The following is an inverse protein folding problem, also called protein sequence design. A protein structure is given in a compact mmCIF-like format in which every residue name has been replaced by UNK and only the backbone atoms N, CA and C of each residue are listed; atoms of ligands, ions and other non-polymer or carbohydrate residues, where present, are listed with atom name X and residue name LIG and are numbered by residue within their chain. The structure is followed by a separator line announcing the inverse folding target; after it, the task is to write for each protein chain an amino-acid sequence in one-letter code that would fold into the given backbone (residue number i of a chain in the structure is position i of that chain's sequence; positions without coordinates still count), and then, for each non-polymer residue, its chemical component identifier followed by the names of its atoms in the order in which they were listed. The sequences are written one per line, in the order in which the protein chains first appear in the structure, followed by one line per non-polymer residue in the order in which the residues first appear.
data_IF_237379401092
#
_entry.id   IF_237379401092
#
_cell.length_a   1.000
_cell.length_b   1.000
_cell.length_c   1.000
_cell.angle_alpha   90.00
_cell.angle_beta   90.00
_cell.angle_gamma   90.00
#
_symmetry.space_group_name_H-M   'P 1'
#
loop_
_entity.id
_entity.type
_entity.pdbx_description
1 polymer ?
#
# COMPACT_ATOMS: atom_id res chain seq x y z
N UNK A 1 40.95 37.10 -15.28
CA UNK A 1 40.35 37.93 -14.44
C UNK A 1 38.62 38.14 -14.78
N UNK A 2 38.54 38.25 -15.64
CA UNK A 2 36.92 38.45 -15.66
C UNK A 2 36.32 37.35 -16.23
N UNK A 3 37.04 36.42 -17.25
CA UNK A 3 36.63 34.75 -17.42
C UNK A 3 36.45 34.14 -16.15
N UNK A 4 37.70 34.36 -15.13
CA UNK A 4 37.36 32.87 -13.70
C UNK A 4 35.73 33.53 -13.22
N UNK A 5 35.66 35.36 -13.41
CA UNK A 5 34.32 35.47 -12.23
C UNK A 5 33.20 35.35 -13.27
N UNK A 6 33.35 35.46 -14.36
CA UNK A 6 32.56 34.99 -15.33
C UNK A 6 32.03 33.55 -15.32
N UNK A 7 32.76 32.61 -15.48
CA UNK A 7 32.67 31.24 -15.05
C UNK A 7 32.11 30.85 -13.72
N UNK A 8 32.71 31.52 -12.23
CA UNK A 8 32.14 31.01 -11.64
C UNK A 8 31.12 31.57 -11.01
N UNK A 9 30.19 32.58 -11.83
CA UNK A 9 28.73 33.04 -12.14
C UNK A 9 28.00 32.41 -12.33
N UNK A 10 28.89 31.72 -13.87
CA UNK A 10 27.82 30.75 -14.28
C UNK A 10 27.58 29.21 -13.73
N UNK A 11 28.76 28.68 -12.87
CA UNK A 11 28.99 27.83 -12.66
C UNK A 11 27.69 27.64 -11.15
N UNK A 12 27.59 29.00 -10.41
CA UNK A 12 26.58 29.11 -9.16
C UNK A 12 25.17 29.43 -9.76
N UNK A 13 24.98 29.70 -10.94
CA UNK A 13 23.77 29.97 -11.80
C UNK A 13 23.14 28.36 -12.16
N UNK A 14 24.41 27.53 -12.49
CA UNK A 14 23.88 26.51 -13.13
C UNK A 14 23.41 25.55 -11.96
N UNK A 15 24.69 25.35 -10.74
CA UNK A 15 24.24 24.70 -9.49
C UNK A 15 22.86 25.17 -8.98
N UNK A 16 22.40 26.02 -8.92
CA UNK A 16 20.96 26.90 -8.07
C UNK A 16 19.84 25.88 -9.25
N UNK A 17 20.39 26.39 -10.44
CA UNK A 17 19.01 26.00 -11.51
C UNK A 17 18.87 24.12 -11.39
N UNK A 18 20.60 23.57 -11.58
CA UNK A 18 20.62 22.58 -10.97
C UNK A 18 19.30 21.69 -9.78
N UNK A 19 19.51 22.31 -8.90
CA UNK A 19 19.01 22.40 -7.09
C UNK A 19 17.48 22.60 -7.08
N UNK A 20 17.02 23.75 -7.89
CA UNK A 20 15.51 23.99 -7.81
C UNK A 20 15.04 22.66 -9.12
N UNK A 21 15.63 22.15 -9.85
CA UNK A 21 15.22 20.92 -10.78
C UNK A 21 15.28 19.69 -10.01
N UNK A 22 16.19 19.37 -8.93
CA UNK A 22 15.94 18.57 -8.28
C UNK A 22 15.08 18.45 -7.08
N UNK A 23 14.28 19.51 -6.55
CA UNK A 23 13.26 20.14 -6.27
C UNK A 23 12.01 20.12 -6.46
N UNK A 24 11.93 20.45 -7.92
CA UNK A 24 10.62 20.33 -8.69
C UNK A 24 10.23 19.06 -9.09
N UNK A 25 11.50 18.13 -9.02
CA UNK A 25 11.84 16.23 -9.34
C UNK A 25 10.81 15.79 -7.81
N UNK A 26 11.68 16.05 -6.98
CA UNK A 26 11.14 15.82 -5.39
C UNK A 26 9.42 15.95 -5.11
N UNK A 27 9.10 17.24 -5.28
CA UNK A 27 7.87 17.67 -5.19
C UNK A 27 6.62 16.57 -6.46
N UNK A 28 7.27 16.22 -7.60
CA UNK A 28 6.87 15.37 -8.33
C UNK A 28 6.43 13.87 -8.06
N UNK A 29 7.74 13.38 -7.84
CA UNK A 29 7.64 12.31 -7.32
C UNK A 29 7.05 11.98 -6.32
N UNK A 30 7.12 12.66 -4.78
CA UNK A 30 6.17 12.42 -3.68
C UNK A 30 4.88 12.97 -4.22
N UNK A 31 4.35 14.17 -4.91
CA UNK A 31 3.11 14.08 -5.62
C UNK A 31 2.51 12.72 -6.21
N UNK A 32 3.56 12.10 -6.98
CA UNK A 32 2.63 10.72 -7.51
C UNK A 32 2.56 9.83 -6.33
N UNK A 33 3.37 9.14 -5.67
CA UNK A 33 3.39 8.27 -4.51
C UNK A 33 2.40 8.75 -3.66
N UNK A 34 2.34 9.81 -3.42
CA UNK A 34 1.04 10.35 -2.62
C UNK A 34 -0.27 10.11 -3.20
N UNK A 35 -0.19 10.28 -4.56
CA UNK A 35 -1.76 10.12 -5.36
C UNK A 35 -1.57 8.65 -5.76
N UNK A 36 -0.65 7.36 -5.52
CA UNK A 36 -0.90 6.32 -5.39
C UNK A 36 -1.66 5.98 -4.58
N UNK A 37 -0.54 6.35 -3.11
CA UNK A 37 -1.37 6.25 -1.65
C UNK A 37 -2.61 6.53 -1.51
N UNK A 38 -3.07 7.51 -1.89
CA UNK A 38 -4.84 8.05 -1.79
C UNK A 38 -5.48 7.18 -2.60
N UNK A 39 -5.20 6.80 -4.02
CA UNK A 39 -6.17 5.61 -4.84
C UNK A 39 -5.85 4.45 -3.96
N UNK A 40 -4.95 3.69 -3.40
CA UNK A 40 -4.67 2.45 -2.77
C UNK A 40 -5.71 2.74 -1.03
N UNK A 41 -5.67 3.98 -0.81
CA UNK A 41 -6.35 4.22 0.66
C UNK A 41 -7.84 4.32 0.02
N UNK A 42 -7.92 5.18 -0.70
CA UNK A 42 -9.85 5.10 -1.49
C UNK A 42 -10.14 3.79 -1.19
N UNK A 43 -9.09 2.98 -2.09
CA UNK A 43 -9.62 1.52 -2.29
C UNK A 43 -9.47 0.65 -0.86
N UNK A 44 -8.93 0.79 0.07
CA UNK A 44 -9.04 0.23 1.31
C UNK A 44 -9.64 0.69 2.30
N UNK A 45 -10.05 2.44 2.16
CA UNK A 45 -11.47 2.45 3.07
C UNK A 45 -13.04 2.28 3.29
N UNK A 46 -12.90 1.60 1.41
CA UNK A 46 -14.20 0.90 1.03
C UNK A 46 -14.29 -0.28 2.41
N UNK A 47 -13.08 -1.44 1.92
CA UNK A 47 -12.96 -2.30 2.92
C UNK A 47 -13.20 -2.30 4.38
N UNK A 48 -12.51 -1.06 4.86
CA UNK A 48 -12.79 -0.94 6.48
C UNK A 48 -14.18 -0.54 6.66
N UNK A 49 -14.53 0.40 5.33
CA UNK A 49 -16.19 0.53 5.82
C UNK A 49 -17.45 -0.68 5.86
N UNK A 50 -16.65 -1.30 4.83
CA UNK A 50 -17.73 -3.24 4.94
C UNK A 50 -17.55 -3.92 5.81
N UNK A 51 -16.14 -3.99 6.54
CA UNK A 51 -15.33 -4.80 7.46
C UNK A 51 -16.82 -4.12 8.89
N UNK A 52 -16.37 -2.77 9.20
CA UNK A 52 -17.47 -2.33 9.93
C UNK A 52 -18.44 -2.53 9.85
N UNK A 53 -19.20 -2.24 8.85
CA UNK A 53 -20.79 -2.84 8.55
C UNK A 53 -21.38 -4.01 9.15
N UNK A 54 -20.17 -5.10 8.77
CA UNK A 54 -20.40 -6.51 8.95
C UNK A 54 -20.57 -6.49 10.45
N UNK A 55 -19.64 -5.95 11.01
CA UNK A 55 -19.77 -6.00 12.80
C UNK A 55 -20.33 -5.67 13.29
N UNK A 56 -21.18 -4.19 12.41
CA UNK A 56 -21.85 -3.66 13.60
C UNK A 56 -23.28 -4.24 13.06
N UNK A 57 -23.92 -4.96 11.95
CA UNK A 57 -24.61 -6.45 11.67
C UNK A 57 -24.57 -6.59 12.65
N UNK A 58 -23.64 -7.74 13.25
CA UNK A 58 -23.30 -8.82 13.74
C UNK A 58 -23.45 -8.44 15.13
N UNK A 59 -23.15 -7.23 15.72
CA UNK A 59 -23.52 -6.66 17.29
C UNK A 59 -24.99 -6.75 17.30
N UNK A 60 -25.61 -5.93 16.60
CA UNK A 60 -26.99 -5.33 15.70
C UNK A 60 -27.73 -6.68 16.19
N UNK A 61 -27.59 -7.90 15.20
CA UNK A 61 -27.94 -9.15 15.55
C UNK A 61 -27.99 -9.89 16.62
N UNK A 62 -27.27 -9.73 17.29
CA UNK A 62 -27.14 -10.32 18.34
C UNK A 62 -27.57 -10.17 19.73
N UNK A 63 -28.00 -8.23 19.60
CA UNK A 63 -28.78 -7.86 20.29
C UNK A 63 -30.55 -7.76 19.95
N UNK A 64 -30.71 -7.32 18.92
CA UNK A 64 -32.27 -7.59 18.05
C UNK A 64 -33.03 -8.83 18.08
N UNK A 65 -31.92 -9.81 18.10
CA UNK A 65 -32.97 -11.25 17.83
C UNK A 65 -32.93 -11.56 18.77
N UNK A 66 -34.71 -11.97 19.34
CA UNK A 66 -34.80 -12.80 20.88
C UNK A 66 -34.65 -13.90 20.99
N UNK A 67 -35.07 -14.80 19.41
CA UNK A 67 -35.13 -16.53 19.49
C UNK A 67 -33.73 -16.60 19.22
N UNK A 68 -33.07 -17.51 19.81
CA UNK A 68 -31.78 -18.41 20.20
C UNK A 68 -31.60 -18.97 18.83
N UNK A 69 -32.12 -19.33 18.58
CA UNK A 69 -31.57 -20.40 17.48
C UNK A 69 -31.09 -19.81 16.04
N UNK A 70 -32.50 -18.57 15.65
CA UNK A 70 -32.13 -17.76 14.76
C UNK A 70 -30.66 -16.50 15.22
N UNK A 71 -30.53 -16.38 16.20
CA UNK A 71 -29.31 -15.44 16.79
C UNK A 71 -28.61 -16.19 16.66
N UNK A 72 -28.18 -17.45 17.07
CA UNK A 72 -27.31 -18.02 16.90
C UNK A 72 -26.90 -18.18 15.24
N UNK A 73 -27.68 -18.09 14.33
CA UNK A 73 -27.57 -18.44 12.87
C UNK A 73 -27.30 -17.51 12.37
N UNK A 74 -27.44 -16.22 12.40
CA UNK A 74 -27.37 -14.94 11.83
C UNK A 74 -26.18 -14.59 12.38
N UNK A 75 -25.48 -14.88 13.65
CA UNK A 75 -24.55 -13.74 14.23
C UNK A 75 -23.23 -14.77 13.26
N UNK A 76 -23.44 -16.02 13.77
CA UNK A 76 -22.22 -17.07 13.04
C UNK A 76 -22.35 -17.59 11.82
N UNK A 77 -23.30 -17.04 10.82
CA UNK A 77 -23.20 -16.66 9.68
C UNK A 77 -22.30 -15.24 9.43
N UNK A 78 -22.87 -14.45 10.16
CA UNK A 78 -21.63 -12.67 10.07
C UNK A 78 -20.73 -12.80 10.35
N UNK A 79 -19.99 -13.76 11.44
CA UNK A 79 -19.24 -13.90 11.54
C UNK A 79 -18.29 -14.58 10.69
N UNK A 80 -18.76 -15.64 10.11
CA UNK A 80 -18.19 -16.28 8.75
C UNK A 80 -18.34 -15.74 7.22
N UNK A 81 -18.78 -14.36 7.29
CA UNK A 81 -18.93 -13.62 6.51
C UNK A 81 -17.63 -12.50 6.54
N UNK A 82 -17.56 -12.33 8.16
CA UNK A 82 -16.39 -11.13 8.05
C UNK A 82 -14.90 -11.78 8.30
N UNK A 83 -14.82 -13.58 8.40
CA UNK A 83 -13.56 -13.72 8.32
C UNK A 83 -13.57 -14.37 6.92
N UNK A 84 -14.76 -14.64 5.83
CA UNK A 84 -14.66 -14.72 4.62
C UNK A 84 -14.08 -13.87 3.94
N UNK A 85 -14.42 -13.06 3.92
CA UNK A 85 -14.14 -11.04 3.63
C UNK A 85 -12.70 -10.84 4.01
N UNK A 86 -12.27 -10.58 5.42
CA UNK A 86 -10.85 -11.18 5.63
C UNK A 86 -9.97 -12.02 5.02
N UNK A 87 -9.80 -12.86 5.16
CA UNK A 87 -9.32 -13.93 3.99
C UNK A 87 -9.20 -13.41 2.33
N UNK A 88 -10.52 -12.93 2.07
CA UNK A 88 -10.30 -12.47 0.80
C UNK A 88 -9.34 -11.38 0.44
N UNK A 89 -9.31 -10.51 1.68
CA UNK A 89 -8.53 -9.43 1.65
C UNK A 89 -7.32 -9.65 1.53
N UNK A 90 -6.63 -10.65 2.46
CA UNK A 90 -5.70 -11.17 2.72
C UNK A 90 -4.57 -11.73 1.24
N UNK A 91 -5.83 -12.58 0.73
CA UNK A 91 -5.47 -13.15 -0.53
C UNK A 91 -5.14 -12.28 -1.65
N UNK A 92 -6.16 -11.57 -1.95
CA UNK A 92 -6.02 -10.07 -2.69
C UNK A 92 -4.97 -9.41 -2.42
N UNK A 93 -4.53 -9.03 -1.64
CA UNK A 93 -3.54 -8.35 -1.10
C UNK A 93 -2.14 -8.89 -1.03
N UNK A 94 -2.00 -10.38 -0.79
CA UNK A 94 -0.62 -10.91 -1.18
C UNK A 94 -0.52 -11.31 -2.75
N UNK A 95 -1.67 -11.52 -3.28
CA UNK A 95 -1.71 -11.73 -4.61
C UNK A 95 -1.06 -10.50 -5.63
N UNK A 96 -1.57 -8.94 -5.10
CA UNK A 96 -1.02 -7.80 -5.52
C UNK A 96 0.55 -7.28 -5.26
N UNK A 97 1.01 -8.08 -3.71
CA UNK A 97 2.09 -8.12 -3.38
C UNK A 97 3.08 -8.93 -4.37
N UNK A 98 2.79 -9.90 -4.81
CA UNK A 98 3.53 -10.65 -5.91
C UNK A 98 4.52 -10.03 -6.98
N UNK A 99 4.40 -9.16 -7.44
CA UNK A 99 4.99 -8.47 -8.35
C UNK A 99 6.27 -7.64 -7.78
N UNK A 100 6.34 -7.20 -6.71
CA UNK A 100 6.97 -6.51 -5.37
C UNK A 100 7.97 -7.30 -5.46
N UNK A 101 6.95 -8.63 -4.42
CA UNK A 101 8.23 -9.69 -3.63
C UNK A 101 8.80 -10.42 -5.12
N UNK A 102 8.38 -10.46 -6.41
CA UNK A 102 9.40 -11.29 -7.34
C UNK A 102 10.44 -10.24 -7.35
N UNK A 103 10.26 -9.08 -7.83
CA UNK A 103 11.37 -7.74 -7.45
C UNK A 103 12.36 -7.77 -6.66
N UNK A 104 11.63 -7.64 -5.37
CA UNK A 104 12.38 -8.05 -3.88
C UNK A 104 13.34 -9.19 -4.00
N UNK A 105 12.58 -10.77 -4.29
CA UNK A 105 13.16 -12.33 -4.37
C UNK A 105 14.77 -12.12 -5.51
N UNK A 106 14.06 -11.51 -6.30
CA UNK A 106 15.82 -11.00 -7.75
C UNK A 106 16.72 -10.44 -7.25
N UNK A 107 16.09 -8.80 -6.28
CA UNK A 107 16.86 -8.39 -6.52
C UNK A 107 17.41 -8.02 -4.73
N UNK A 108 17.13 -8.29 -4.03
CA UNK A 108 17.45 -8.62 -2.36
C UNK A 108 17.87 -7.52 -1.88
N UNK A 109 16.96 -6.10 -2.82
CA UNK A 109 17.37 -5.18 -2.14
C UNK A 109 16.64 -4.53 -0.80
N UNK A 110 17.09 -4.08 -0.02
CA UNK A 110 16.03 -2.89 1.21
C UNK A 110 14.99 -2.34 0.53
N UNK A 111 14.52 -1.61 1.11
CA UNK A 111 12.92 -0.59 0.73
C UNK A 111 13.88 0.51 -0.01
N UNK A 112 14.81 0.96 0.62
CA UNK A 112 15.49 2.24 -0.30
C UNK A 112 16.07 1.60 -1.28
N UNK A 113 16.72 0.20 -1.90
CA UNK A 113 17.06 -0.04 -3.24
C UNK A 113 16.29 0.07 -4.02
N UNK A 114 14.74 -0.63 -3.54
CA UNK A 114 13.50 -0.69 -4.15
C UNK A 114 13.00 0.26 -4.64
N UNK A 115 12.80 1.49 -3.50
CA UNK A 115 12.68 3.37 -4.35
C UNK A 115 13.63 3.67 -5.46
N UNK A 116 14.97 3.42 -5.44
CA UNK A 116 15.88 3.56 -5.96
C UNK A 116 15.92 3.61 -7.23
N UNK A 117 15.35 1.87 -7.31
CA UNK A 117 15.08 1.05 -8.86
C UNK A 117 13.85 1.75 -9.56
N UNK A 118 12.75 1.96 -8.76
CA UNK A 118 12.00 2.23 -9.61
C UNK A 118 11.83 4.09 -10.25
N UNK A 119 12.80 4.83 -8.96
CA UNK A 119 13.29 5.97 -9.72
C UNK A 119 13.39 6.64 -10.59
N UNK A 120 14.77 5.15 -10.88
CA UNK A 120 15.85 5.30 -11.65
C UNK A 120 15.16 5.19 -12.89
N UNK A 121 14.46 4.22 -13.42
CA UNK A 121 13.64 4.09 -14.29
C UNK A 121 12.74 5.00 -14.81
N UNK A 122 11.88 5.39 -13.76
CA UNK A 122 11.08 6.77 -14.27
C UNK A 122 12.35 7.88 -14.88
N UNK A 123 12.83 8.51 -13.54
CA UNK A 123 13.20 9.72 -13.73
C UNK A 123 14.18 9.50 -14.69
N UNK A 124 14.75 8.31 -15.52
CA UNK A 124 15.64 7.71 -16.40
C UNK A 124 14.60 7.79 -18.04
N UNK A 125 13.53 6.92 -17.92
CA UNK A 125 12.34 7.16 -19.18
C UNK A 125 12.09 9.06 -19.23
N UNK A 126 11.57 9.51 -18.14
CA UNK A 126 10.98 10.95 -18.26
C UNK A 126 11.97 12.16 -18.92
N UNK A 127 13.56 11.53 -18.48
CA UNK A 127 14.38 12.43 -19.05
C UNK A 127 14.68 12.42 -20.67
N UNK A 128 14.60 11.01 -20.74
CA UNK A 128 14.72 10.72 -22.15
C UNK A 128 13.43 10.49 -23.37
N UNK A 129 12.25 10.44 -23.07
CA UNK A 129 11.43 11.26 -23.96
C UNK A 129 11.26 12.87 -23.82
N UNK A 130 11.51 13.55 -22.62
CA UNK A 130 11.75 14.96 -22.68
C UNK A 130 12.61 15.47 -23.84
N UNK A 131 13.90 15.30 -23.55
CA UNK A 131 15.53 15.52 -24.17
C UNK A 131 15.92 14.70 -25.24
N UNK A 132 15.08 13.41 -25.84
CA UNK A 132 15.45 12.87 -26.70
C UNK A 132 14.34 12.77 -27.59
N UNK A 133 14.61 13.01 -28.80
CA UNK A 133 13.59 13.39 -30.19
C UNK A 133 13.45 11.68 -30.47
N UNK A 134 12.02 11.51 -31.29
CA UNK A 134 11.83 10.51 -31.77
C UNK A 134 12.46 9.67 -32.31
N UNK A 135 13.76 10.12 -32.95
CA UNK A 135 14.65 9.37 -34.05
C UNK A 135 16.16 9.00 -33.05
N UNK A 136 15.67 9.06 -31.50
CA UNK A 136 16.70 8.37 -30.51
C UNK A 136 17.61 9.62 -30.17
N UNK A 137 18.04 10.76 -30.99
CA UNK A 137 18.87 11.62 -31.13
C UNK A 137 18.81 12.82 -29.98
N UNK A 138 19.54 13.73 -28.85
CA UNK A 138 19.59 14.34 -28.30
C UNK A 138 18.35 15.89 -28.72
N UNK A 139 17.87 15.67 -28.03
CA UNK A 139 17.21 17.51 -29.31
C UNK A 139 18.11 18.73 -28.94
N UNK A 140 18.06 19.80 -29.17
CA UNK A 140 19.07 21.13 -29.48
C UNK A 140 18.99 21.08 -27.81
N UNK A 141 17.69 21.43 -26.81
CA UNK A 141 17.67 21.14 -25.81
C UNK A 141 18.82 20.34 -24.41
N UNK A 142 18.17 19.14 -25.18
CA UNK A 142 18.67 18.15 -24.24
C UNK A 142 20.89 18.28 -24.40
N UNK A 143 20.87 18.44 -25.81
CA UNK A 143 22.33 18.41 -26.25
C UNK A 143 22.80 19.81 -25.48
N UNK A 144 22.22 21.13 -25.16
CA UNK A 144 23.02 22.10 -24.33
C UNK A 144 22.98 22.16 -22.64
N UNK A 145 22.04 21.32 -22.13
CA UNK A 145 21.67 20.64 -20.79
C UNK A 145 22.88 19.50 -20.86
N UNK A 146 23.53 18.60 -21.56
CA UNK A 146 24.52 18.05 -21.64
C UNK A 146 25.65 18.66 -21.31
N UNK A 147 25.94 19.78 -22.16
CA UNK A 147 26.84 20.57 -22.23
C UNK A 147 27.13 21.64 -21.09
N UNK A 148 26.03 22.12 -20.59
CA UNK A 148 26.54 22.89 -19.38
C UNK A 148 26.74 21.99 -18.11
N UNK A 149 26.03 20.85 -17.98
CA UNK A 149 26.33 19.68 -16.86
C UNK A 149 27.81 19.48 -16.92
N UNK A 150 28.90 19.18 -18.33
CA UNK A 150 30.08 19.17 -18.71
C UNK A 150 30.77 20.39 -18.08
N UNK A 151 30.20 21.21 -17.60
CA UNK A 151 30.32 22.60 -17.35
C UNK A 151 31.09 22.62 -15.81
N UNK A 152 30.27 22.08 -15.03
CA UNK A 152 29.89 21.57 -13.63
C UNK A 152 30.78 20.52 -12.94
N UNK A 153 31.46 19.67 -14.26
CA UNK A 153 31.79 18.17 -13.45
C UNK A 153 30.51 16.76 -13.36
N UNK A 154 29.40 17.35 -14.03
CA UNK A 154 28.12 16.64 -13.65
C UNK A 154 28.53 14.90 -14.54
N UNK A 155 27.38 14.10 -14.27
CA UNK A 155 27.58 13.09 -14.93
C UNK A 155 27.07 13.06 -16.13
N UNK A 156 28.28 12.79 -17.61
CA UNK A 156 27.58 12.69 -19.02
C UNK A 156 27.04 12.13 -19.76
N UNK A 157 25.89 11.15 -18.67
CA UNK A 157 24.64 10.93 -19.94
C UNK A 157 23.66 11.05 -18.51
N UNK A 158 22.82 10.61 -19.24
CA UNK A 158 20.94 10.42 -18.88
C UNK A 158 21.51 9.37 -17.56
N UNK A 159 21.81 8.17 -18.07
CA UNK A 159 21.67 7.06 -16.91
C UNK A 159 22.62 7.81 -15.60
N UNK A 160 23.64 8.72 -15.56
CA UNK A 160 24.05 9.04 -14.42
C UNK A 160 23.66 9.99 -13.34
N UNK A 161 22.57 10.81 -14.67
CA UNK A 161 22.21 11.59 -13.74
C UNK A 161 20.96 11.02 -13.31
N UNK A 162 19.91 10.19 -13.34
CA UNK A 162 19.01 9.26 -13.10
C UNK A 162 19.51 8.63 -12.26
N UNK A 163 20.66 7.89 -12.09
CA UNK A 163 20.84 7.25 -10.75
C UNK A 163 21.55 8.33 -9.95
N UNK A 164 22.18 9.32 -9.85
CA UNK A 164 22.16 10.41 -9.45
C UNK A 164 20.98 10.89 -8.28
N UNK A 165 19.98 10.89 -8.87
CA UNK A 165 18.62 11.74 -8.34
C UNK A 165 17.94 10.56 -7.64
N UNK A 166 18.03 9.40 -7.96
CA UNK A 166 17.39 8.44 -7.79
C UNK A 166 18.38 7.78 -6.13
N UNK A 167 19.27 7.85 -6.21
CA UNK A 167 20.19 7.43 -4.75
C UNK A 167 20.02 8.95 -3.79
N UNK A 168 19.75 10.13 -4.06
CA UNK A 168 19.55 11.49 -3.19
C UNK A 168 18.07 11.46 -2.66
N UNK A 169 17.07 10.53 -3.84
CA UNK A 169 15.69 11.06 -3.41
C UNK A 169 14.85 9.56 -2.61
N UNK A 170 15.30 8.33 -3.28
CA UNK A 170 14.91 7.13 -2.49
C UNK A 170 14.56 7.13 -0.86
N UNK A 171 15.90 7.76 0.13
CA UNK A 171 15.73 7.09 1.15
C UNK A 171 14.21 8.09 1.69
N UNK A 172 14.03 9.31 1.17
CA UNK A 172 13.34 10.31 1.65
C UNK A 172 11.55 9.58 1.57
N UNK A 173 12.03 9.18 -0.20
CA UNK A 173 10.39 9.11 -0.41
C UNK A 173 10.39 7.53 0.07
N UNK A 174 11.47 6.99 0.01
CA UNK A 174 10.85 5.42 1.22
C UNK A 174 10.41 5.31 2.83
N UNK A 175 11.20 6.78 3.19
CA UNK A 175 10.49 6.93 4.42
C UNK A 175 9.17 7.68 4.79
N UNK A 176 8.68 8.68 3.64
CA UNK A 176 7.40 8.61 3.38
C UNK A 176 6.57 8.00 3.18
N UNK A 177 6.85 7.05 1.97
CA UNK A 177 6.01 5.44 2.17
C UNK A 177 5.43 5.27 2.81
N UNK A 178 6.55 5.07 3.80
CA UNK A 178 6.95 3.97 4.92
C UNK A 178 5.70 4.85 6.28
N UNK A 179 5.99 5.97 6.14
CA UNK A 179 5.40 6.44 7.75
C UNK A 179 3.83 6.79 7.16
N UNK A 180 3.76 6.97 6.19
CA UNK A 180 1.80 6.56 5.44
C UNK A 180 1.66 5.90 5.68
N UNK A 181 1.86 4.79 4.83
CA UNK A 181 1.74 3.18 5.42
C UNK A 181 1.44 2.80 6.54
N UNK A 182 2.31 3.30 7.68
CA UNK A 182 2.51 3.14 8.91
C UNK A 182 0.83 3.31 10.02
N UNK A 183 0.73 4.70 9.09
CA UNK A 183 -0.39 5.81 9.53
C UNK A 183 -1.66 5.14 9.50
N UNK A 184 -1.64 4.31 7.98
CA UNK A 184 -3.04 3.70 8.00
C UNK A 184 -3.35 1.97 8.39
N UNK A 185 -2.28 1.75 8.29
CA UNK A 185 -2.39 0.01 9.07
C UNK A 185 -2.26 -0.15 10.62
N UNK A 186 -1.31 1.37 11.28
CA UNK A 186 -1.95 1.17 12.73
C UNK A 186 -3.25 1.06 12.77
N UNK A 187 -3.89 1.25 12.98
CA UNK A 187 -5.28 1.98 13.55
C UNK A 187 -6.17 0.81 13.02
N UNK A 188 -5.83 0.35 11.71
CA UNK A 188 -6.61 -0.94 11.50
C UNK A 188 -6.48 -1.89 11.96
N UNK A 189 -5.24 -2.52 12.35
CA UNK A 189 -3.96 -3.62 13.52
C UNK A 189 -5.05 -3.30 14.37
N UNK A 190 -4.95 -2.18 15.55
CA UNK A 190 -5.64 -1.83 16.64
C UNK A 190 -7.01 -2.41 16.68
N UNK A 191 -7.60 -1.54 15.59
CA UNK A 191 -8.93 -2.00 15.73
C UNK A 191 -9.34 -3.46 15.70
N UNK A 192 -8.72 -4.15 14.80
CA UNK A 192 -8.68 -6.01 14.11
C UNK A 192 -8.64 -6.36 15.52
N UNK A 193 -7.31 -5.63 16.74
CA UNK A 193 -7.01 -6.62 17.60
C UNK A 193 -8.00 -6.48 18.62
N UNK A 194 -8.77 -4.87 18.83
CA UNK A 194 -9.14 -4.50 19.69
C UNK A 194 -11.11 -5.67 19.43
N UNK A 195 -11.17 -5.60 18.56
CA UNK A 195 -12.24 -6.76 18.04
C UNK A 195 -12.07 -8.20 18.33
N UNK A 196 -10.70 -8.54 18.02
CA UNK A 196 -10.08 -10.10 18.67
C UNK A 196 -10.45 -9.93 19.95
N UNK A 197 -10.00 -8.97 20.55
CA UNK A 197 -9.69 -9.25 21.84
C UNK A 197 -10.38 -8.97 22.89
N UNK A 198 -11.63 -7.58 22.74
CA UNK A 198 -12.29 -7.16 23.36
C UNK A 198 -14.12 -7.20 23.00
N UNK A 199 -14.41 -7.17 21.93
CA UNK A 199 -15.37 -7.78 21.24
C UNK A 199 -16.35 -8.64 20.90
N UNK A 200 -14.77 -9.27 20.38
CA UNK A 200 -15.61 -11.12 20.18
C UNK A 200 -15.84 -11.61 21.16
N UNK A 201 -15.10 -11.64 22.39
CA UNK A 201 -15.50 -12.48 23.63
C UNK A 201 -16.67 -12.11 23.92
N UNK A 202 -16.96 -10.84 23.75
CA UNK A 202 -18.18 -10.49 24.38
C UNK A 202 -19.40 -11.29 23.88
N UNK A 203 -19.49 -10.57 22.38
CA UNK A 203 -20.82 -11.18 21.17
C UNK A 203 -20.80 -12.99 21.67
N UNK A 204 -19.48 -13.41 21.81
CA UNK A 204 -19.36 -15.12 21.81
C UNK A 204 -19.83 -15.88 23.06
N UNK A 205 -19.18 -15.10 23.98
CA UNK A 205 -19.23 -15.49 25.45
C UNK A 205 -21.03 -15.28 26.18
N UNK A 206 -20.79 -14.07 25.94
CA UNK A 206 -22.46 -13.38 26.78
C UNK A 206 -23.77 -13.93 26.04
N UNK A 207 -23.69 -13.94 24.91
CA UNK A 207 -24.84 -14.16 23.70
C UNK A 207 -25.07 -16.09 23.01
N UNK A 208 -23.56 -16.64 23.20
CA UNK A 208 -23.84 -18.19 22.53
C UNK A 208 -23.38 -19.48 23.12
N UNK A 209 -22.39 -18.72 24.21
CA UNK A 209 -21.96 -20.08 25.10
C UNK A 209 -20.72 -20.82 23.62
N UNK A 210 -20.92 -20.49 22.48
CA UNK A 210 -20.04 -21.42 21.48
C UNK A 210 -18.91 -21.22 21.23
N UNK A 211 -17.59 -21.46 21.23
CA UNK A 211 -16.49 -21.28 21.02
C UNK A 211 -16.00 -20.56 19.27
N UNK A 212 -14.98 -19.68 19.62
CA UNK A 212 -14.65 -19.19 18.20
C UNK A 212 -15.16 -20.29 16.73
N UNK A 213 -13.84 -21.46 16.94
CA UNK A 213 -13.88 -22.29 15.86
C UNK A 213 -15.51 -22.95 15.90
N UNK A 214 -16.09 -23.46 16.51
CA UNK A 214 -17.61 -23.48 16.43
C UNK A 214 -18.76 -23.13 15.81
N UNK A 215 -18.27 -21.26 16.03
CA UNK A 215 -19.09 -20.30 15.50
C UNK A 215 -18.69 -20.35 14.38
N UNK A 216 -17.47 -20.60 13.64
CA UNK A 216 -17.59 -20.40 11.92
C UNK A 216 -17.91 -21.80 11.44
N UNK A 217 -18.18 -22.99 12.13
CA UNK A 217 -18.49 -24.39 11.64
C UNK A 217 -20.13 -24.82 12.08
N UNK A 218 -20.72 -23.91 12.87
CA UNK A 218 -21.97 -23.50 12.93
C UNK A 218 -23.09 -23.69 11.63
N UNK A 219 -23.25 -22.23 11.09
CA UNK A 219 -23.78 -22.17 9.40
C UNK A 219 -23.66 -23.56 8.78
N UNK A 220 -22.77 -24.45 8.46
CA UNK A 220 -22.47 -25.63 7.90
C UNK A 220 -22.91 -26.63 8.69
N UNK A 221 -23.02 -26.72 9.92
CA UNK A 221 -23.55 -27.82 10.80
C UNK A 221 -25.51 -28.15 10.78
N UNK A 222 -26.04 -26.17 10.69
CA UNK A 222 -26.88 -25.95 10.04
C UNK A 222 -27.65 -26.20 9.14
N UNK A 223 -27.00 -26.29 7.99
CA UNK A 223 -27.03 -26.45 6.25
C UNK A 223 -27.32 -27.70 6.57
N UNK A 224 -26.11 -28.80 6.87
CA UNK A 224 -26.06 -30.32 6.99
C UNK A 224 -27.52 -30.79 7.49
N UNK A 225 -27.72 -30.76 9.07
CA UNK A 225 -28.52 -31.09 9.52
C UNK A 225 -30.14 -30.60 9.13
N UNK A 226 -30.32 -29.16 7.83
CA UNK A 226 -31.44 -29.23 7.06
C UNK A 226 -31.72 -30.65 6.12
N UNK A 227 -30.31 -30.65 5.94
CA UNK A 227 -30.30 -31.85 4.54
C UNK A 227 -30.73 -33.09 4.87
N UNK A 228 -29.71 -33.48 5.80
CA UNK A 228 -29.52 -35.37 6.17
C UNK A 228 -30.17 -35.24 7.43
N UNK A 229 -30.91 -34.53 8.35
CA UNK A 229 -31.85 -34.59 9.62
C UNK A 229 -30.68 -35.08 10.29
N UNK A 230 -29.36 -34.74 10.56
CA UNK A 230 -28.54 -34.69 11.73
C UNK A 230 -28.61 -34.23 12.77
N UNK A 231 -28.12 -34.26 14.00
CA UNK A 231 -27.94 -33.01 15.05
C UNK A 231 -26.71 -32.43 15.10
N UNK A 232 -26.18 -32.26 13.73
CA UNK A 232 -24.16 -31.96 13.89
C UNK A 232 -24.35 -30.51 15.11
N UNK A 233 -25.45 -29.82 15.11
CA UNK A 233 -25.64 -28.38 15.40
C UNK A 233 -25.49 -28.15 16.81
N UNK A 234 -26.33 -29.75 17.76
CA UNK A 234 -26.20 -29.94 19.59
C UNK A 234 -24.61 -30.41 19.78
N UNK A 235 -24.04 -30.68 19.03
CA UNK A 235 -22.89 -31.20 19.14
C UNK A 235 -21.60 -30.33 19.44
N UNK A 236 -22.04 -29.69 18.39
CA UNK A 236 -21.11 -28.01 18.77
C UNK A 236 -21.37 -26.69 19.70
N UNK A 237 -22.98 -26.89 19.99
CA UNK A 237 -23.34 -26.14 21.07
C UNK A 237 -23.29 -26.46 22.66
N UNK A 238 -22.72 -27.64 23.25
CA UNK A 238 -23.09 -28.66 24.24
C UNK A 238 -23.85 -28.46 25.37
#
# INVERSE_FOLDING_TARGET
MVFDTLRKSLQSRLQSAADQGEMLLERLATAEVDAAIHAWLRDFLLHIVVFIALLALAQWAGGAIEDRETRLLVTTTLILAIYGYGAWLVITGLWAWREIAAVWLTTRQGPVGLARFYLYGRIHQQLRETFTGPDGRNTAMGGLLLQALRLIDAPRAWDGIAYRLADRLAPRLAQHAFARVLSIFAPVAFAWLYYRFIVFPEIVRAGSGIGPWDALLYPFAALIDAVTGTSLRESLTG
#
